data_IF_274874574754
#
_entry.id   IF_274874574754
#
_cell.length_a   1.000
_cell.length_b   1.000
_cell.length_c   1.000
_cell.angle_alpha   90.00
_cell.angle_beta   90.00
_cell.angle_gamma   90.00
#
_symmetry.space_group_name_H-M   'P 1'
#
loop_
_entity.id
_entity.type
_entity.pdbx_description
1 polymer ?
#
# COMPACT_ATOMS: atom_id res chain seq x y z
N UNK A 1 -15.30 -13.23 17.56
CA UNK A 1 -16.13 -14.20 17.43
C UNK A 1 -17.46 -14.07 16.38
N UNK A 2 -18.39 -12.96 16.90
CA UNK A 2 -19.69 -12.94 16.00
C UNK A 2 -19.72 -12.64 14.91
N UNK A 3 -18.23 -12.49 14.17
CA UNK A 3 -17.96 -11.99 12.75
C UNK A 3 -18.16 -13.43 12.43
N UNK A 4 -17.47 -14.03 12.93
CA UNK A 4 -17.32 -15.84 11.98
C UNK A 4 -18.40 -16.99 12.01
N UNK A 5 -19.11 -16.38 13.37
CA UNK A 5 -20.44 -16.76 13.40
C UNK A 5 -21.57 -16.65 12.42
N UNK A 6 -21.20 -15.60 12.18
CA UNK A 6 -22.13 -14.69 11.40
C UNK A 6 -21.85 -14.99 9.88
N UNK A 7 -20.45 -15.34 9.41
CA UNK A 7 -20.06 -15.40 8.14
C UNK A 7 -20.50 -16.96 8.12
N UNK A 8 -20.28 -17.88 9.09
CA UNK A 8 -20.83 -19.08 8.79
C UNK A 8 -22.35 -19.31 8.89
N UNK A 9 -23.25 -18.65 9.45
CA UNK A 9 -24.67 -18.84 9.39
C UNK A 9 -25.30 -18.02 7.83
N UNK A 10 -24.75 -16.86 7.31
CA UNK A 10 -24.80 -16.39 5.91
C UNK A 10 -24.85 -17.56 5.00
N UNK A 11 -23.46 -18.39 5.27
CA UNK A 11 -23.21 -19.23 3.97
C UNK A 11 -24.00 -20.58 4.22
N UNK A 12 -24.34 -21.12 5.84
CA UNK A 12 -25.43 -22.35 5.66
C UNK A 12 -26.84 -21.94 5.80
N UNK A 13 -27.06 -20.71 6.35
CA UNK A 13 -28.34 -20.79 6.41
C UNK A 13 -28.99 -19.75 5.17
N UNK A 14 -28.42 -18.67 4.69
CA UNK A 14 -29.14 -17.69 3.70
C UNK A 14 -28.66 -18.41 2.19
N UNK A 15 -27.71 -19.25 2.21
CA UNK A 15 -27.43 -20.04 1.16
C UNK A 15 -26.99 -19.11 -0.24
N UNK A 16 -26.27 -18.38 0.39
CA UNK A 16 -25.55 -16.96 -0.34
C UNK A 16 -24.24 -17.35 -0.36
N UNK A 17 -23.70 -18.11 -1.46
CA UNK A 17 -21.91 -18.52 -1.57
C UNK A 17 -21.39 -16.97 -1.68
N UNK A 18 -21.46 -16.05 -2.39
CA UNK A 18 -21.11 -14.94 -2.58
C UNK A 18 -21.37 -13.75 -1.37
N UNK A 19 -20.55 -13.82 -0.75
CA UNK A 19 -20.24 -12.62 -0.28
C UNK A 19 -19.35 -11.36 -0.30
N UNK A 20 -19.21 -11.24 -1.54
CA UNK A 20 -18.75 -10.05 -2.01
C UNK A 20 -19.89 -8.80 -2.34
N UNK A 21 -20.42 -8.11 -0.83
CA UNK A 21 -21.27 -7.16 -0.86
C UNK A 21 -20.58 -6.04 -0.62
N UNK A 22 -20.53 -4.60 -1.16
CA UNK A 22 -20.33 -3.49 -1.41
C UNK A 22 -19.92 -3.31 0.09
N UNK A 23 -18.92 -2.47 0.88
CA UNK A 23 -19.43 -1.87 1.75
C UNK A 23 -19.09 -0.02 1.93
N UNK A 24 -20.49 0.85 2.67
CA UNK A 24 -20.23 2.10 2.69
C UNK A 24 -19.96 2.21 3.79
N UNK A 25 -19.46 3.47 3.88
CA UNK A 25 -19.00 4.03 5.66
C UNK A 25 -19.33 5.94 5.16
N UNK A 26 -19.01 6.76 6.17
CA UNK A 26 -19.27 8.00 6.65
C UNK A 26 -18.14 8.87 6.05
N UNK A 27 -17.86 8.76 4.88
CA UNK A 27 -16.50 9.74 4.61
C UNK A 27 -16.49 11.21 5.54
N UNK A 28 -17.88 11.32 5.42
CA UNK A 28 -17.22 12.61 6.14
C UNK A 28 -17.20 13.32 8.11
N UNK A 29 -17.18 11.84 8.37
CA UNK A 29 -17.46 11.64 9.76
C UNK A 29 -16.52 12.70 10.32
N UNK A 30 -15.20 12.47 9.93
CA UNK A 30 -14.17 13.04 10.66
C UNK A 30 -13.82 14.57 10.43
N UNK A 31 -14.42 15.19 8.94
CA UNK A 31 -14.50 16.60 8.40
C UNK A 31 -13.29 16.62 7.55
N UNK A 32 -12.91 15.81 6.58
CA UNK A 32 -11.64 15.98 5.97
C UNK A 32 -11.65 16.92 5.23
N UNK A 33 -11.09 17.52 4.89
CA UNK A 33 -10.24 18.51 3.53
C UNK A 33 -10.76 17.88 2.17
N UNK A 34 -11.37 18.70 1.40
CA UNK A 34 -11.77 18.98 0.34
C UNK A 34 -10.47 18.49 -0.56
N UNK A 35 -10.30 17.51 -1.45
CA UNK A 35 -9.02 17.46 -2.64
C UNK A 35 -9.65 17.69 -3.47
N UNK A 36 -9.53 18.87 -3.71
CA UNK A 36 -9.67 19.58 -5.44
C UNK A 36 -8.66 19.38 -6.37
N UNK A 37 -8.92 19.49 -7.52
CA UNK A 37 -7.72 19.16 -8.94
C UNK A 37 -8.55 21.11 -9.79
N UNK A 38 -7.40 21.18 -9.83
CA UNK A 38 -7.19 22.63 -10.57
C UNK A 38 -7.70 22.13 -12.31
N UNK A 39 -8.64 21.52 -13.01
CA UNK A 39 -9.14 21.28 -14.09
C UNK A 39 -9.71 22.10 -15.18
N UNK A 40 -9.04 22.54 -16.53
CA UNK A 40 -8.62 23.29 -17.32
C UNK A 40 -10.43 23.56 -17.63
N UNK A 41 -10.56 24.62 -17.71
CA UNK A 41 -12.35 24.72 -18.50
C UNK A 41 -12.52 24.26 -19.79
N UNK A 42 -11.42 24.14 -20.71
CA UNK A 42 -11.38 23.76 -21.95
C UNK A 42 -11.23 22.45 -22.24
N UNK A 43 -10.98 21.39 -21.30
CA UNK A 43 -10.49 20.47 -20.88
C UNK A 43 -11.89 19.32 -20.66
N UNK A 44 -12.60 18.51 -21.27
CA UNK A 44 -13.01 17.30 -21.20
C UNK A 44 -12.88 16.30 -20.08
N UNK A 45 -13.84 16.54 -19.13
CA UNK A 45 -13.40 15.10 -17.80
C UNK A 45 -13.83 13.83 -18.39
N UNK A 46 -12.84 12.44 -17.94
CA UNK A 46 -12.81 11.35 -18.39
C UNK A 46 -14.35 10.62 -17.85
N UNK A 47 -15.19 10.28 -18.46
CA UNK A 47 -16.34 9.48 -17.70
C UNK A 47 -15.80 8.01 -17.46
N UNK A 48 -16.05 8.08 -15.77
CA UNK A 48 -15.24 7.30 -14.79
C UNK A 48 -16.25 5.56 -14.68
N UNK A 49 -15.62 4.51 -14.62
CA UNK A 49 -16.18 3.52 -14.49
C UNK A 49 -15.57 3.20 -12.97
N UNK A 50 -16.55 3.09 -11.81
CA UNK A 50 -16.01 3.10 -10.43
C UNK A 50 -16.14 1.65 -9.87
N UNK A 51 -15.32 0.97 -9.59
CA UNK A 51 -15.39 -0.51 -9.55
C UNK A 51 -15.79 -0.06 -7.17
N UNK A 52 -16.55 -0.89 -6.70
CA UNK A 52 -16.67 -1.72 -5.41
C UNK A 52 -15.86 -2.37 -4.74
N UNK A 53 -15.31 -2.23 -3.83
CA UNK A 53 -14.27 -2.88 -3.05
C UNK A 53 -15.36 -3.57 -1.70
N UNK A 54 -14.84 -4.54 -0.64
CA UNK A 54 -15.43 -5.21 0.10
C UNK A 54 -14.61 -5.11 1.38
N UNK A 55 -13.84 -3.87 1.38
CA UNK A 55 -13.17 -3.54 2.50
C UNK A 55 -13.86 -3.11 4.10
N UNK A 56 -13.45 -3.63 5.29
CA UNK A 56 -14.12 -2.57 5.82
C UNK A 56 -14.09 -1.38 5.88
N UNK A 57 -13.08 -0.56 5.66
CA UNK A 57 -12.81 0.87 5.46
C UNK A 57 -12.50 0.77 3.94
N UNK A 58 -13.82 1.12 3.44
CA UNK A 58 -13.40 1.00 1.59
C UNK A 58 -13.07 2.07 0.91
N UNK A 59 -12.34 1.64 0.07
CA UNK A 59 -11.46 2.91 -0.79
C UNK A 59 -12.51 3.36 -1.74
N UNK A 60 -13.66 2.70 -2.47
CA UNK A 60 -14.31 3.41 -3.29
C UNK A 60 -15.05 4.63 -2.97
N UNK A 61 -15.29 4.43 -1.86
CA UNK A 61 -16.30 6.02 -1.23
C UNK A 61 -15.64 7.34 -1.27
N UNK A 62 -14.19 6.54 -1.09
CA UNK A 62 -13.35 8.18 -1.04
C UNK A 62 -12.99 8.34 -2.55
N UNK A 63 -12.78 7.80 -3.22
CA UNK A 63 -13.13 7.53 -4.59
C UNK A 63 -14.19 8.13 -5.70
N UNK A 64 -15.60 7.95 -4.57
CA UNK A 64 -17.01 8.39 -5.14
C UNK A 64 -16.78 9.98 -4.73
N UNK A 65 -15.78 10.18 -3.38
CA UNK A 65 -16.26 12.07 -2.87
C UNK A 65 -15.71 12.77 -3.12
N UNK A 66 -14.66 12.35 -3.88
CA UNK A 66 -13.30 12.89 -4.63
C UNK A 66 -14.10 13.09 -5.58
N UNK A 67 -14.68 12.35 -6.69
CA UNK A 67 -15.14 12.42 -8.05
C UNK A 67 -16.37 13.48 -7.94
N UNK A 68 -17.15 13.20 -7.15
CA UNK A 68 -18.34 14.25 -6.86
C UNK A 68 -17.64 15.46 -6.49
N UNK A 69 -16.79 15.63 -5.26
CA UNK A 69 -16.39 17.01 -5.12
C UNK A 69 -15.70 18.19 -6.72
N UNK A 70 -15.06 16.97 -7.27
CA UNK A 70 -14.47 17.69 -8.73
C UNK A 70 -15.37 17.55 -9.78
N UNK A 71 -16.74 17.34 -9.84
CA UNK A 71 -17.96 16.86 -10.83
C UNK A 71 -17.43 16.25 -12.21
N UNK A 72 -16.70 15.11 -11.48
CA UNK A 72 -16.63 14.16 -12.66
C UNK A 72 -17.69 13.42 -13.08
N UNK A 73 -18.27 12.92 -13.64
CA UNK A 73 -19.19 11.69 -14.35
C UNK A 73 -18.71 10.50 -14.08
N UNK A 74 -19.41 9.54 -13.03
CA UNK A 74 -19.27 8.06 -13.34
C UNK A 74 -20.36 7.68 -13.07
N UNK A 75 -20.01 6.20 -13.59
CA UNK A 75 -20.95 5.10 -12.85
C UNK A 75 -20.55 3.81 -12.33
N UNK A 76 -21.04 2.88 -11.45
CA UNK A 76 -20.19 1.85 -10.87
C UNK A 76 -20.07 0.75 -12.22
N UNK A 77 -18.89 0.56 -11.97
CA UNK A 77 -18.07 -0.81 -12.77
C UNK A 77 -18.27 -2.25 -12.26
N UNK A 78 -18.82 -2.84 -12.87
CA UNK A 78 -19.45 -4.10 -12.93
C UNK A 78 -19.00 -5.54 -13.41
N UNK A 79 -17.10 -5.12 -13.00
CA UNK A 79 -16.11 -5.84 -13.26
C UNK A 79 -16.06 -7.01 -13.35
N UNK A 80 -17.15 -7.82 -12.34
CA UNK A 80 -17.25 -9.47 -12.13
C UNK A 80 -18.39 -10.15 -12.93
N UNK A 81 -18.74 -9.46 -14.02
CA UNK A 81 -20.01 -9.78 -14.90
C UNK A 81 -19.26 -10.55 -16.03
N UNK A 82 -20.18 -11.29 -17.06
CA UNK A 82 -19.41 -12.07 -17.68
C UNK A 82 -18.93 -10.86 -19.09
N UNK A 83 -19.92 -9.73 -19.07
CA UNK A 83 -20.01 -8.72 -19.64
C UNK A 83 -19.53 -7.48 -19.91
N UNK A 84 -18.09 -7.80 -18.73
CA UNK A 84 -17.63 -6.87 -18.50
C UNK A 84 -16.85 -6.32 -19.41
N UNK A 85 -16.27 -6.49 -20.08
CA UNK A 85 -15.59 -5.92 -21.23
C UNK A 85 -16.38 -5.07 -22.67
N UNK A 86 -17.53 -5.41 -23.10
CA UNK A 86 -18.51 -4.81 -23.19
C UNK A 86 -18.66 -3.15 -22.78
N UNK A 87 -19.19 -3.74 -20.99
CA UNK A 87 -19.29 -2.64 -20.16
C UNK A 87 -18.35 -1.65 -19.93
N UNK A 88 -17.30 -1.99 -20.24
CA UNK A 88 -15.74 -1.40 -19.81
C UNK A 88 -15.53 -0.19 -21.22
N UNK A 89 -16.49 -0.80 -22.18
CA UNK A 89 -16.53 0.54 -23.66
C UNK A 89 -16.84 1.77 -23.32
N UNK A 90 -18.02 2.30 -22.68
CA UNK A 90 -18.20 3.63 -22.68
C UNK A 90 -17.18 4.15 -21.89
N UNK A 91 -17.05 3.23 -21.20
CA UNK A 91 -15.75 4.63 -20.06
C UNK A 91 -14.51 5.23 -20.68
N UNK A 92 -14.11 6.42 -20.43
CA UNK A 92 -12.14 6.84 -20.34
C UNK A 92 -11.48 6.08 -19.52
N UNK A 93 -12.12 5.96 -18.03
CA UNK A 93 -11.01 5.56 -17.05
C UNK A 93 -11.65 4.31 -16.67
N UNK A 94 -11.08 3.34 -15.91
CA UNK A 94 -11.73 2.38 -14.60
C UNK A 94 -11.01 2.78 -13.43
N UNK A 95 -11.54 2.78 -12.49
CA UNK A 95 -11.26 3.12 -10.87
C UNK A 95 -11.23 2.53 -10.20
N UNK A 96 -10.22 1.41 -10.17
CA UNK A 96 -10.34 0.42 -9.35
C UNK A 96 -10.05 -0.30 -8.36
N UNK A 97 -11.06 -1.08 -6.77
CA UNK A 97 -10.91 -0.53 -5.73
C UNK A 97 -10.19 -2.02 -5.38
N UNK A 98 -8.85 -2.47 -5.34
CA UNK A 98 -8.77 -3.62 -5.31
C UNK A 98 -8.52 -3.76 -3.80
N UNK A 99 -9.13 -5.07 -3.31
CA UNK A 99 -9.09 -5.60 -1.94
C UNK A 99 -8.01 -6.79 -1.84
N UNK A 100 -7.20 -7.03 -0.38
CA UNK A 100 -6.36 -7.54 -0.16
C UNK A 100 -6.86 -9.13 -0.37
N UNK A 101 -6.45 -9.90 -1.61
CA UNK A 101 -6.69 -10.93 -1.60
C UNK A 101 -5.93 -11.47 -3.44
N UNK A 102 -5.57 -12.96 -3.10
CA UNK A 102 -4.65 -13.74 -4.07
C UNK A 102 -5.84 -13.70 -5.67
N UNK A 103 -7.18 -14.30 -5.44
CA UNK A 103 -8.14 -14.68 -6.39
C UNK A 103 -8.40 -13.04 -6.89
N UNK A 104 -9.18 -12.09 -6.36
CA UNK A 104 -9.62 -11.04 -6.87
C UNK A 104 -8.55 -9.99 -7.23
N UNK A 105 -7.07 -10.13 -6.53
CA UNK A 105 -5.87 -9.40 -7.50
C UNK A 105 -5.56 -9.73 -8.54
N UNK A 106 -5.31 -11.13 -8.65
CA UNK A 106 -5.27 -11.90 -10.24
C UNK A 106 -6.47 -11.53 -11.38
N UNK A 107 -7.79 -11.58 -10.83
CA UNK A 107 -8.80 -11.39 -12.03
C UNK A 107 -8.81 -9.32 -12.24
N UNK A 108 -8.23 -8.84 -10.95
CA UNK A 108 -8.10 -7.13 -11.61
C UNK A 108 -6.58 -7.33 -12.15
N UNK A 109 -5.43 -7.93 -12.10
CA UNK A 109 -4.39 -7.56 -12.82
C UNK A 109 -4.23 -8.00 -14.35
N UNK A 110 -5.63 -9.04 -14.54
CA UNK A 110 -5.72 -10.16 -15.64
C UNK A 110 -6.61 -8.97 -16.80
N UNK A 111 -7.38 -8.20 -16.02
CA UNK A 111 -8.35 -7.28 -16.42
C UNK A 111 -8.19 -5.68 -17.08
N UNK A 112 -7.07 -5.13 -16.13
CA UNK A 112 -6.06 -4.32 -16.17
C UNK A 112 -5.09 -4.58 -17.29
N UNK A 113 -4.58 -5.30 -17.11
CA UNK A 113 -3.88 -5.63 -18.54
C UNK A 113 -4.02 -5.77 -19.73
N UNK A 114 -5.59 -6.30 -19.30
CA UNK A 114 -6.51 -6.69 -21.21
C UNK A 114 -6.55 -4.55 -21.75
N UNK A 115 -7.23 -4.26 -20.53
CA UNK A 115 -7.79 -2.76 -20.66
C UNK A 115 -6.37 -1.79 -21.13
N UNK A 116 -5.47 -1.93 -19.98
CA UNK A 116 -4.49 -1.33 -20.78
C UNK A 116 -3.96 -1.27 -22.06
N UNK A 117 -2.98 -2.38 -22.17
CA UNK A 117 -2.16 -3.10 -23.11
C UNK A 117 -3.00 -3.64 -24.24
N UNK A 118 -4.17 -3.41 -24.20
CA UNK A 118 -4.73 -4.30 -25.44
C UNK A 118 -5.74 -3.12 -25.86
N UNK A 119 -6.42 -2.23 -25.06
CA UNK A 119 -7.33 -1.25 -25.55
C UNK A 119 -7.18 -0.47 -25.18
N UNK A 120 -5.95 0.23 -24.93
CA UNK A 120 -5.52 1.46 -24.53
C UNK A 120 -6.37 2.36 -23.78
N UNK A 121 -7.05 1.76 -22.74
CA UNK A 121 -7.79 2.56 -21.87
C UNK A 121 -6.78 2.64 -20.53
N UNK A 122 -6.88 3.73 -19.79
CA UNK A 122 -6.75 3.95 -18.89
C UNK A 122 -7.21 3.52 -17.71
N UNK A 123 -6.72 3.14 -16.33
CA UNK A 123 -7.02 2.29 -15.28
C UNK A 123 -5.90 3.23 -14.36
N UNK A 124 -7.01 3.15 -12.95
CA UNK A 124 -6.47 3.72 -11.77
C UNK A 124 -6.64 2.69 -10.84
N UNK A 125 -5.95 2.18 -10.15
CA UNK A 125 -4.10 2.06 -10.47
C UNK A 125 -3.65 1.66 -11.71
N UNK A 126 -2.85 2.35 -12.40
CA UNK A 126 -2.54 1.19 -13.61
C UNK A 126 -1.95 -0.24 -13.89
N UNK A 127 -1.57 -0.75 -14.54
CA UNK A 127 -0.98 -2.56 -14.48
C UNK A 127 0.49 -2.58 -13.51
N UNK A 128 1.15 -1.68 -13.50
CA UNK A 128 2.44 -1.43 -13.13
C UNK A 128 2.32 -1.39 -11.55
N UNK A 129 1.69 -0.67 -10.88
CA UNK A 129 0.62 -0.45 -9.45
C UNK A 129 0.29 -1.42 -9.15
N UNK A 130 -0.56 -2.09 -9.76
CA UNK A 130 -1.53 -3.57 -9.33
C UNK A 130 -0.26 -4.35 -9.53
N UNK A 131 0.76 -4.46 -9.98
CA UNK A 131 1.92 -5.45 -10.34
C UNK A 131 2.87 -5.48 -8.75
N UNK A 132 3.04 -4.01 -8.51
CA UNK A 132 3.38 -4.26 -6.47
C UNK A 132 2.18 -4.09 -5.69
N UNK A 133 0.87 -4.27 -5.99
CA UNK A 133 0.07 -4.94 -4.45
C UNK A 133 0.73 -6.14 -4.22
N UNK A 134 0.42 -5.98 -3.28
CA UNK A 134 0.73 -7.38 -2.14
C UNK A 134 1.91 -8.69 -2.73
N UNK A 135 3.02 -8.21 -3.08
CA UNK A 135 3.64 -9.07 -3.44
C UNK A 135 5.25 -8.39 -2.85
N UNK A 136 5.82 -8.97 -1.98
CA UNK A 136 6.86 -8.38 -0.86
C UNK A 136 7.98 -9.12 -1.93
N UNK A 137 7.89 -9.75 -2.57
CA UNK A 137 9.61 -10.48 -3.19
C UNK A 137 9.59 -9.26 -3.93
N UNK A 138 8.89 -9.24 -5.05
CA UNK A 138 8.75 -8.34 -6.22
C UNK A 138 9.47 -7.24 -5.90
N UNK A 139 8.87 -6.64 -4.63
CA UNK A 139 9.02 -5.27 -4.20
C UNK A 139 10.53 -5.13 -3.54
N UNK A 140 10.57 -6.13 -2.92
CA UNK A 140 11.65 -6.03 -2.49
C UNK A 140 13.22 -6.19 -3.56
N UNK A 141 12.70 -7.04 -4.49
CA UNK A 141 13.97 -7.08 -5.35
C UNK A 141 14.04 -5.53 -5.84
N UNK A 142 12.89 -4.73 -6.73
CA UNK A 142 12.83 -3.53 -6.75
C UNK A 142 13.52 -2.57 -5.82
N UNK A 143 13.19 -2.77 -4.58
CA UNK A 143 14.30 -1.76 -3.88
C UNK A 143 15.86 -1.82 -3.80
N UNK A 144 16.04 -2.92 -3.94
CA UNK A 144 17.61 -3.76 -3.87
C UNK A 144 18.39 -2.93 -5.12
N UNK A 145 17.56 -2.96 -6.42
CA UNK A 145 17.82 -2.79 -7.86
C UNK A 145 17.86 -1.30 -7.52
N UNK A 146 17.28 -0.91 -7.14
CA UNK A 146 17.33 1.36 -6.84
C UNK A 146 18.18 1.12 -5.65
N UNK A 147 18.99 0.48 -4.89
CA UNK A 147 20.11 0.76 -4.21
C UNK A 147 19.23 2.11 -2.90
N UNK A 148 17.94 1.04 -2.28
CA UNK A 148 17.46 1.92 -1.45
C UNK A 148 18.04 0.91 0.11
N UNK A 149 17.71 1.58 0.82
CA UNK A 149 18.17 0.98 2.42
C UNK A 149 16.89 0.04 3.17
N UNK A 150 16.40 -1.31 1.89
CA UNK A 150 16.44 -2.62 2.58
C UNK A 150 16.84 -3.35 3.54
N UNK A 151 15.97 -3.38 4.90
CA UNK A 151 15.93 -4.83 5.75
C UNK A 151 16.71 -5.96 4.99
N UNK A 152 18.11 -6.49 4.92
CA UNK A 152 18.56 -7.71 4.45
C UNK A 152 17.67 -8.18 3.99
N UNK A 153 17.83 -8.86 3.22
CA UNK A 153 16.51 -10.46 3.12
C UNK A 153 17.25 -10.94 2.06
N UNK A 154 17.26 -12.61 2.59
CA UNK A 154 17.23 -13.22 1.68
C UNK A 154 16.09 -13.88 0.85
N UNK A 155 16.49 -14.66 -0.39
CA UNK A 155 14.99 -14.57 -0.94
C UNK A 155 15.82 -16.06 -1.96
N UNK A 156 15.18 -17.13 -1.27
CA UNK A 156 15.06 -18.30 -2.42
C UNK A 156 14.14 -19.13 -2.76
N UNK A 157 14.02 -19.49 -4.31
CA UNK A 157 13.29 -20.65 -4.27
C UNK A 157 13.89 -22.34 -4.51
N UNK A 158 14.97 -22.35 -3.94
CA UNK A 158 15.70 -23.60 -4.44
C UNK A 158 15.95 -23.86 -2.61
N UNK A 159 15.56 -25.01 -2.67
CA UNK A 159 15.33 -26.02 -0.61
C UNK A 159 17.00 -26.37 -0.68
N UNK A 160 17.81 -26.88 -1.73
CA UNK A 160 19.48 -27.19 -1.31
C UNK A 160 20.37 -25.89 -1.39
N UNK A 161 20.02 -25.08 -1.92
CA UNK A 161 20.88 -23.74 -1.52
C UNK A 161 20.19 -23.26 0.00
N UNK A 162 19.16 -23.06 0.55
CA UNK A 162 18.64 -22.85 1.67
C UNK A 162 19.51 -24.06 2.69
N UNK A 163 19.56 -25.14 2.50
CA UNK A 163 19.86 -26.19 3.61
C UNK A 163 21.41 -25.95 3.42
N UNK A 164 22.09 -25.74 2.43
CA UNK A 164 23.27 -25.53 3.03
C UNK A 164 23.92 -24.09 3.52
N UNK A 165 23.36 -23.50 3.51
CA UNK A 165 23.85 -21.96 4.08
C UNK A 165 23.07 -21.91 5.39
N UNK A 166 21.92 -22.59 5.55
CA UNK A 166 21.61 -22.05 6.86
C UNK A 166 21.54 -21.86 8.28
N UNK A 167 23.10 -22.63 8.31
CA UNK A 167 24.10 -22.59 9.38
C UNK A 167 24.72 -21.03 9.53
N UNK A 168 24.60 -20.67 8.74
CA UNK A 168 25.35 -19.29 7.91
C UNK A 168 24.86 -17.95 8.53
N UNK A 169 23.43 -17.68 8.50
CA UNK A 169 22.69 -16.98 8.33
C UNK A 169 22.44 -15.96 9.83
N UNK A 170 22.14 -14.91 9.78
CA UNK A 170 21.93 -13.68 10.73
C UNK A 170 20.99 -13.88 11.50
N UNK A 171 21.02 -14.87 12.25
CA UNK A 171 19.75 -15.27 13.28
C UNK A 171 19.02 -13.98 14.30
N UNK A 172 18.01 -13.61 14.33
CA UNK A 172 16.72 -14.13 13.95
C UNK A 172 16.29 -13.85 12.81
N UNK A 173 15.81 -14.81 12.13
CA UNK A 173 15.15 -13.94 10.72
C UNK A 173 13.42 -14.00 10.41
N UNK A 174 13.22 -13.00 9.73
CA UNK A 174 11.36 -12.78 10.21
C UNK A 174 10.85 -13.63 8.55
N UNK A 175 10.51 -14.56 8.63
CA UNK A 175 9.94 -14.92 7.37
C UNK A 175 8.73 -14.65 7.11
N UNK A 176 8.38 -13.99 5.97
CA UNK A 176 7.13 -13.29 5.40
C UNK A 176 6.66 -14.16 4.25
N UNK A 177 5.24 -13.99 3.78
CA UNK A 177 4.92 -14.60 2.69
C UNK A 177 4.60 -13.98 1.82
N UNK A 178 4.56 -13.72 0.36
CA UNK A 178 4.87 -12.46 -0.33
C UNK A 178 3.63 -11.95 -0.26
N UNK A 179 2.55 -12.36 -0.93
CA UNK A 179 1.41 -12.00 -0.07
C UNK A 179 0.78 -11.94 0.63
N UNK A 180 0.13 -11.29 1.14
CA UNK A 180 -0.69 -11.02 2.61
C UNK A 180 -0.54 -9.41 3.25
N UNK A 181 -2.07 -9.55 4.35
CA UNK A 181 -1.29 -8.08 5.02
C UNK A 181 -1.64 -8.56 6.37
N UNK A 182 -1.30 -7.23 7.07
CA UNK A 182 -1.87 -7.32 8.70
C UNK A 182 -0.77 -8.52 9.35
N UNK A 183 0.39 -8.48 8.96
CA UNK A 183 1.17 -9.46 9.63
C UNK A 183 0.53 -10.95 9.80
N UNK A 184 -0.04 -11.42 9.15
CA UNK A 184 -0.90 -12.73 9.56
C UNK A 184 0.12 -13.76 9.17
N UNK A 185 0.67 -14.05 8.13
CA UNK A 185 2.09 -14.91 7.69
C UNK A 185 3.31 -14.38 7.77
N UNK A 186 3.51 -13.78 9.24
CA UNK A 186 5.26 -13.58 9.22
C UNK A 186 5.74 -14.16 10.38
N UNK A 187 6.20 -15.23 10.30
CA UNK A 187 7.43 -16.04 11.66
C UNK A 187 7.96 -15.63 11.51
N UNK A 188 8.89 -15.42 13.03
CA UNK A 188 10.35 -15.68 13.38
C UNK A 188 10.89 -16.76 13.40
N UNK A 189 11.85 -17.14 13.07
CA UNK A 189 12.78 -18.23 12.87
C UNK A 189 13.82 -17.47 13.61
N UNK A 190 13.75 -18.43 14.76
CA UNK A 190 15.73 -17.98 15.78
C UNK A 190 16.32 -18.55 15.08
N UNK A 191 16.91 -19.86 14.80
CA UNK A 191 18.10 -20.34 14.82
C UNK A 191 17.66 -21.36 13.43
N UNK A 192 19.40 -22.02 12.84
CA UNK A 192 19.05 -23.14 11.63
C UNK A 192 17.91 -24.19 12.13
N UNK A 193 17.85 -24.75 13.23
CA UNK A 193 16.78 -26.24 13.32
C UNK A 193 15.22 -25.45 12.93
N UNK A 194 14.39 -24.24 13.45
CA UNK A 194 13.59 -23.97 12.93
C UNK A 194 13.54 -23.32 11.38
N UNK A 195 14.78 -22.71 11.09
CA UNK A 195 14.49 -22.59 9.33
C UNK A 195 14.38 -23.90 8.68
N UNK A 196 15.20 -25.29 9.04
CA UNK A 196 15.09 -26.42 8.49
C UNK A 196 13.52 -27.06 8.79
N UNK A 197 12.92 -26.75 9.40
CA UNK A 197 11.65 -27.19 9.74
C UNK A 197 10.55 -26.62 9.48
N UNK A 198 10.94 -25.60 9.05
CA UNK A 198 9.92 -24.20 8.24
C UNK A 198 10.17 -24.49 6.86
N UNK A 199 11.17 -25.02 6.07
CA UNK A 199 11.57 -24.89 4.90
C UNK A 199 11.16 -26.04 4.46
N UNK A 200 11.32 -27.26 5.30
CA UNK A 200 10.89 -28.44 4.56
C UNK A 200 9.18 -28.79 4.71
N UNK A 201 8.42 -27.42 5.25
CA UNK A 201 6.75 -27.86 5.03
C UNK A 201 6.43 -26.45 3.98
N UNK A 202 7.34 -25.96 3.53
CA UNK A 202 6.86 -24.66 2.80
C UNK A 202 7.50 -25.55 1.25
N UNK A 203 8.59 -26.16 0.99
CA UNK A 203 8.52 -26.86 -0.19
C UNK A 203 8.32 -28.45 0.09
N UNK A 204 7.10 -28.85 1.02
CA UNK A 204 6.06 -29.97 0.59
C UNK A 204 5.26 -29.83 -0.43
N UNK A 205 4.87 -31.21 -0.51
CA UNK A 205 4.11 -31.10 -1.90
C UNK A 205 2.65 -30.59 -1.33
N UNK A 206 1.93 -29.92 -0.29
CA UNK A 206 0.91 -28.83 0.00
C UNK A 206 1.13 -27.77 0.31
N UNK A 207 2.90 -27.39 0.63
CA UNK A 207 3.08 -26.13 1.15
C UNK A 207 2.36 -25.89 2.46
N UNK A 208 3.39 -24.34 2.95
CA UNK A 208 2.46 -24.06 4.24
C UNK A 208 1.29 -23.51 4.16
N UNK A 209 0.48 -23.94 5.25
CA UNK A 209 -0.69 -23.02 5.41
C UNK A 209 -0.96 -21.51 5.91
N UNK A 210 -1.81 -20.71 5.12
CA UNK A 210 -2.00 -19.79 5.06
C UNK A 210 -3.77 -19.39 5.67
N UNK A 211 -3.80 -17.87 5.64
CA UNK A 211 -5.19 -17.68 5.67
C UNK A 211 -5.79 -17.89 4.97
N UNK A 212 -5.93 -17.63 3.15
CA UNK A 212 -6.30 -18.14 2.64
C UNK A 212 -6.07 -19.69 2.02
N UNK A 213 -6.55 -20.78 2.00
CA UNK A 213 -6.33 -22.03 1.83
C UNK A 213 -6.62 -22.69 0.25
N UNK A 214 -6.62 -21.91 -0.70
CA UNK A 214 -6.06 -21.97 -2.08
C UNK A 214 -4.89 -21.44 -2.60
N UNK A 215 -4.85 -20.66 -1.54
CA UNK A 215 -3.19 -19.40 -2.05
C UNK A 215 -2.27 -19.91 -0.62
N UNK A 216 -1.44 -20.98 -1.07
CA UNK A 216 -0.09 -21.85 0.62
C UNK A 216 0.85 -20.92 -0.19
N UNK A 217 1.69 -20.62 1.34
CA UNK A 217 3.05 -20.32 0.93
C UNK A 217 4.02 -21.70 0.38
N UNK A 218 4.67 -21.72 -0.79
CA UNK A 218 5.09 -23.00 -1.98
C UNK A 218 5.94 -22.68 -2.58
N UNK A 219 7.29 -23.04 -2.45
CA UNK A 219 8.80 -23.01 -3.02
C UNK A 219 9.21 -22.13 -3.29
N UNK A 220 9.15 -21.00 -2.29
CA UNK A 220 9.86 -19.91 -2.02
C UNK A 220 10.55 -19.54 -0.02
N UNK A 221 11.29 -18.92 -0.23
CA UNK A 221 11.54 -18.48 1.09
C UNK A 221 11.90 -16.98 1.13
N UNK A 222 11.56 -16.12 1.75
CA UNK A 222 11.78 -14.55 2.11
C UNK A 222 12.12 -14.57 3.86
N UNK A 223 13.08 -14.50 3.56
CA UNK A 223 13.72 -14.57 4.70
C UNK A 223 15.03 -12.45 5.55
N UNK A 224 13.82 -12.38 5.28
CA UNK A 224 14.47 -11.03 5.92
C UNK A 224 14.83 -10.37 7.53
N UNK A 225 16.21 -10.28 8.06
CA UNK A 225 17.03 -9.76 9.25
C UNK A 225 16.01 -9.22 9.74
N UNK A 226 16.27 -9.81 11.25
CA UNK A 226 15.11 -9.26 12.37
C UNK A 226 16.04 -7.48 12.73
N UNK A 227 15.25 -6.58 12.24
CA UNK A 227 15.81 -5.16 12.53
C UNK A 227 15.71 -5.50 14.04
N UNK A 228 16.35 -5.24 14.45
CA UNK A 228 16.65 -4.77 16.15
C UNK A 228 16.57 -3.15 16.51
N UNK A 229 16.10 -2.51 17.42
CA UNK A 229 15.48 -1.36 17.56
C UNK A 229 14.77 -1.28 18.23
N UNK A 230 14.12 0.12 18.51
CA UNK A 230 12.85 0.32 19.63
C UNK A 230 11.71 -0.48 18.96
N UNK A 231 11.46 -1.80 18.26
CA UNK A 231 10.02 -2.32 18.03
C UNK A 231 9.30 -1.28 17.53
N UNK A 232 9.48 -0.39 17.13
CA UNK A 232 8.13 0.27 16.53
C UNK A 232 8.43 0.08 14.83
N UNK A 233 7.19 0.17 14.20
CA UNK A 233 7.08 0.06 12.78
C UNK A 233 6.63 1.27 12.44
N UNK A 234 7.40 2.37 11.82
CA UNK A 234 7.58 3.52 10.94
C UNK A 234 6.72 3.59 9.33
N UNK A 235 5.29 4.06 9.55
CA UNK A 235 4.59 4.24 8.07
C UNK A 235 4.97 5.52 7.90
N UNK A 236 5.45 6.20 6.77
CA UNK A 236 5.36 7.25 5.86
C UNK A 236 4.85 7.27 4.64
N UNK A 237 3.75 7.68 4.62
CA UNK A 237 3.01 7.87 3.18
C UNK A 237 2.91 9.16 2.94
N UNK A 238 3.65 9.20 1.34
CA UNK A 238 3.91 9.84 0.21
C UNK A 238 3.03 9.95 -0.71
N UNK A 239 1.88 11.54 -0.64
CA UNK A 239 0.66 11.64 -2.15
C UNK A 239 1.23 12.37 -3.10
N UNK A 240 2.09 12.70 -3.74
CA UNK A 240 2.53 13.98 -4.42
C UNK A 240 3.62 14.40 -2.95
N UNK A 241 3.37 16.12 -3.15
CA UNK A 241 3.66 17.11 -2.42
C UNK A 241 3.15 16.95 -0.76
N UNK A 242 2.39 16.13 -0.68
CA UNK A 242 1.45 15.85 0.74
C UNK A 242 2.49 14.26 1.44
N UNK A 243 2.74 14.68 2.69
CA UNK A 243 3.51 13.81 3.39
C UNK A 243 2.64 14.09 4.71
N UNK A 244 2.44 11.77 4.89
CA UNK A 244 1.57 11.80 6.77
C UNK A 244 2.03 10.63 6.86
N UNK A 245 2.10 9.99 8.06
CA UNK A 245 2.48 9.03 8.41
C UNK A 245 2.06 8.65 9.85
N UNK A 246 2.71 7.43 10.78
CA UNK A 246 2.82 7.06 11.94
C UNK A 246 3.24 6.01 12.30
N UNK A 247 3.18 6.04 14.20
CA UNK A 247 4.08 4.76 14.08
C UNK A 247 2.91 3.81 14.72
N UNK A 248 3.43 1.85 14.37
CA UNK A 248 2.75 1.16 14.64
C UNK A 248 3.62 0.90 16.00
N UNK A 249 2.85 -0.02 17.29
CA UNK A 249 3.72 -0.72 18.21
C UNK A 249 3.41 -1.63 18.15
N UNK A 250 3.83 -3.04 18.42
CA UNK A 250 3.24 -4.77 18.68
C UNK A 250 2.61 -4.44 20.05
N UNK A 251 1.88 -5.52 19.97
CA UNK A 251 1.16 -6.00 20.92
C UNK A 251 1.75 -6.23 22.05
N UNK A 252 1.79 -6.80 23.03
CA UNK A 252 2.28 -7.20 24.54
C UNK A 252 2.83 -8.82 24.16
N UNK A 253 3.65 -9.14 24.25
CA UNK A 253 4.65 -10.88 23.98
C UNK A 253 4.16 -10.74 22.10
N UNK A 254 4.35 -9.48 21.27
CA UNK A 254 4.65 -9.82 19.76
C UNK A 254 5.04 -9.29 19.29
N UNK A 255 6.39 -9.50 18.33
CA UNK A 255 7.15 -8.78 17.57
C UNK A 255 6.71 -7.80 16.37
N UNK A 256 5.29 -7.99 16.14
CA UNK A 256 4.77 -7.47 15.33
C UNK A 256 4.01 -6.52 15.56
N UNK A 257 4.12 -5.08 14.82
CA UNK A 257 3.79 -4.20 14.69
C UNK A 257 2.69 -3.92 14.18
N UNK A 258 2.99 -4.40 12.40
CA UNK A 258 1.76 -4.09 11.44
C UNK A 258 0.63 -4.84 12.44
N UNK A 259 -0.37 -4.34 11.88
CA UNK A 259 -1.63 -5.34 12.17
C UNK A 259 -2.59 -5.24 13.97
N UNK A 260 -1.35 -4.37 14.51
CA UNK A 260 -1.63 -4.15 16.29
C UNK A 260 -2.94 -3.77 16.08
N UNK A 261 -3.17 -2.91 15.98
CA UNK A 261 -4.43 -1.99 16.25
C UNK A 261 -3.79 -0.29 16.93
N UNK A 262 -2.86 -0.97 16.96
CA UNK A 262 -2.29 0.42 18.28
C UNK A 262 -1.25 1.27 17.41
N UNK A 263 -1.27 2.31 17.29
CA UNK A 263 -1.05 3.33 15.94
C UNK A 263 -0.94 4.22 16.97
N UNK A 264 0.38 4.82 16.83
CA UNK A 264 0.82 6.17 17.48
C UNK A 264 0.82 7.58 16.30
N UNK A 265 0.09 8.50 16.90
CA UNK A 265 0.24 9.74 15.75
C UNK A 265 0.68 10.95 16.00
N UNK A 266 2.38 10.88 15.79
CA UNK A 266 2.96 12.02 16.47
C UNK A 266 3.96 12.51 15.35
N UNK A 267 4.96 13.89 15.15
CA UNK A 267 5.77 14.31 14.40
C UNK A 267 6.79 12.99 14.19
N UNK A 268 6.74 12.86 12.17
CA UNK A 268 7.54 12.29 12.03
C UNK A 268 9.15 12.76 11.31
N UNK A 269 10.38 11.77 11.80
CA UNK A 269 11.84 12.28 11.84
C UNK A 269 11.96 12.23 10.00
N UNK A 270 12.77 13.27 10.05
CA UNK A 270 13.54 13.72 8.81
C UNK A 270 13.52 12.89 8.28
N UNK A 271 14.67 12.12 8.36
CA UNK A 271 15.37 10.67 8.16
C UNK A 271 14.55 10.01 7.36
N UNK A 272 13.42 9.33 8.15
CA UNK A 272 12.36 8.50 7.35
C UNK A 272 11.33 9.15 6.25
N UNK A 273 11.04 10.27 6.42
CA UNK A 273 10.48 11.34 5.54
C UNK A 273 11.52 10.98 4.10
N UNK A 274 12.85 11.46 4.17
CA UNK A 274 13.91 11.62 3.07
C UNK A 274 14.05 9.85 2.16
N UNK A 275 14.26 9.19 3.10
CA UNK A 275 13.89 7.78 2.63
C UNK A 275 12.75 7.31 1.61
N UNK A 276 11.39 7.81 2.52
CA UNK A 276 10.20 7.72 1.97
C UNK A 276 9.72 8.59 0.70
N UNK A 277 11.01 9.59 0.53
CA UNK A 277 10.59 10.76 -0.94
C UNK A 277 10.83 10.28 -2.13
N UNK A 278 12.54 9.68 -1.32
CA UNK A 278 13.44 9.17 -2.65
C UNK A 278 12.77 7.97 -2.81
N UNK A 279 12.80 6.65 -2.34
CA UNK A 279 11.64 5.52 -2.16
C UNK A 279 9.96 6.23 -3.11
N UNK A 280 9.30 7.12 -2.77
CA UNK A 280 8.22 7.67 -4.26
C UNK A 280 9.16 7.94 -5.21
N UNK A 281 9.98 8.70 -5.29
CA UNK A 281 10.45 9.56 -6.61
C UNK A 281 10.74 8.26 -7.59
N UNK A 282 11.50 7.21 -6.92
CA UNK A 282 12.22 6.27 -7.50
C UNK A 282 10.96 4.66 -8.23
N UNK A 283 10.09 4.34 -7.40
CA UNK A 283 8.86 3.30 -7.80
C UNK A 283 7.91 3.84 -7.55
N UNK A 284 7.45 4.79 -6.58
CA UNK A 284 6.02 5.38 -6.90
C UNK A 284 5.30 6.58 -8.41
N UNK A 285 4.10 5.88 -7.95
CA UNK A 285 3.26 6.63 -8.94
C UNK A 285 2.20 7.41 -8.25
N UNK A 286 0.78 7.20 -7.97
CA UNK A 286 -0.46 7.73 -7.37
C UNK A 286 0.16 8.26 -5.41
N UNK A 287 0.10 7.11 -5.06
CA UNK A 287 1.06 7.44 -4.02
C UNK A 287 1.79 6.33 -3.25
N UNK A 288 2.91 6.41 -2.44
CA UNK A 288 3.45 5.69 -1.65
C UNK A 288 3.46 5.38 0.09
N UNK A 289 3.06 4.10 0.52
CA UNK A 289 3.33 3.76 1.71
C UNK A 289 4.78 3.34 1.94
N UNK A 290 5.43 3.84 2.68
CA UNK A 290 6.88 3.24 3.37
C UNK A 290 7.03 2.58 4.60
N UNK A 291 7.00 1.26 4.23
CA UNK A 291 7.08 1.02 6.37
C UNK A 291 8.63 0.90 6.84
N UNK A 292 8.99 1.29 7.62
CA UNK A 292 10.43 0.98 8.05
C UNK A 292 10.50 0.27 9.77
N UNK A 293 11.76 0.23 9.86
CA UNK A 293 12.29 0.01 11.47
C UNK A 293 13.28 0.79 11.62
N UNK A 294 13.90 1.24 12.90
CA UNK A 294 14.61 2.02 13.17
C UNK A 294 15.85 0.63 14.08
N UNK A 295 16.92 0.46 13.79
CA UNK A 295 17.72 -0.17 14.46
C UNK A 295 18.32 0.57 15.28
N UNK A 296 19.01 -0.16 16.22
CA UNK A 296 19.71 0.40 17.80
C UNK A 296 21.04 1.35 17.24
N UNK A 297 21.58 1.36 15.92
CA UNK A 297 22.38 2.80 15.52
C UNK A 297 21.09 3.82 15.46
N UNK A 298 20.27 3.65 15.29
CA UNK A 298 19.52 4.94 14.59
C UNK A 298 18.69 4.88 13.55
N UNK A 299 19.64 4.14 12.58
CA UNK A 299 18.78 4.19 11.06
C UNK A 299 17.93 3.20 11.00
N UNK A 300 17.28 4.16 9.62
CA UNK A 300 16.03 3.33 8.85
C UNK A 300 16.17 2.51 8.27
N UNK A 301 15.41 1.07 7.83
CA UNK A 301 15.56 0.28 7.12
C UNK A 301 13.99 -0.13 6.70
N UNK A 302 13.58 -0.18 5.13
CA UNK A 302 12.45 -0.27 4.56
C UNK A 302 12.04 -1.90 5.07
N UNK A 303 11.18 -1.81 5.52
CA UNK A 303 10.51 -3.38 5.76
C UNK A 303 9.42 -4.13 4.45
N UNK A 304 8.51 -2.76 4.08
CA UNK A 304 7.75 -3.31 3.03
C UNK A 304 7.62 -1.94 2.62
N UNK A 305 6.39 -1.84 1.19
CA UNK A 305 6.33 -1.08 0.90
C UNK A 305 4.58 -0.94 0.08
N UNK A 306 3.67 0.00 0.18
CA UNK A 306 2.77 -0.08 -0.31
C UNK A 306 2.05 0.86 -1.20
N UNK A 307 1.67 0.66 -2.45
CA UNK A 307 0.74 1.54 -3.38
C UNK A 307 -0.78 1.83 -3.24
N UNK A 308 -0.98 1.22 -2.28
CA UNK A 308 -2.52 1.22 -2.09
C UNK A 308 -2.14 0.39 0.03
N UNK A 309 -3.03 1.83 0.51
CA UNK A 309 -2.90 1.25 2.27
C UNK A 309 -4.22 1.37 2.91
N UNK A 310 -4.57 0.63 3.69
CA UNK A 310 -6.21 0.73 4.69
C UNK A 310 -5.79 2.09 5.52
N UNK A 311 -7.09 2.76 5.36
CA UNK A 311 -7.05 3.69 6.41
C UNK A 311 -8.49 3.64 7.19
N UNK A 312 -8.30 4.22 8.10
CA UNK A 312 -9.67 4.57 9.08
C UNK A 312 -10.18 5.59 9.23
N UNK A 313 -8.89 6.50 9.37
CA UNK A 313 -9.14 7.94 9.80
C UNK A 313 -8.34 8.83 8.95
N UNK A 314 -9.16 9.95 7.96
CA UNK A 314 -8.00 11.05 7.05
C UNK A 314 -7.43 11.82 8.27
N UNK A 315 -7.30 11.68 9.62
CA UNK A 315 -5.96 12.46 10.63
C UNK A 315 -4.98 10.89 10.28
N UNK A 316 -3.63 11.36 9.52
CA UNK A 316 -2.56 10.31 9.52
C UNK A 316 -1.53 10.57 10.16
N UNK A 317 -1.32 11.99 10.68
CA UNK A 317 -0.14 12.16 11.61
C UNK A 317 -0.92 13.83 13.23
N UNK A 318 0.02 13.66 13.67
CA UNK A 318 -0.18 14.82 14.30
C UNK A 318 1.45 15.42 14.85
N UNK A 319 1.06 16.97 14.84
CA UNK A 319 2.22 17.70 15.53
C UNK A 319 1.97 18.39 16.68
N UNK A 320 2.24 18.23 17.73
CA UNK A 320 2.41 19.15 18.85
C UNK A 320 1.14 18.81 19.51
N UNK A 321 0.37 17.76 19.25
CA UNK A 321 -1.19 17.37 19.49
C UNK A 321 -1.81 17.29 18.28
N UNK A 322 -1.69 18.76 17.84
CA UNK A 322 -2.45 19.68 16.05
C UNK A 322 -2.48 18.33 15.05
N UNK A 323 -3.85 17.57 14.70
CA UNK A 323 -3.75 16.74 13.51
C UNK A 323 -3.74 18.02 12.14
N UNK A 324 -2.86 16.58 11.07
CA UNK A 324 -2.54 17.66 10.08
C UNK A 324 -1.66 16.90 9.20
N UNK A 325 -1.31 17.19 8.04
CA UNK A 325 0.02 17.26 6.90
C UNK A 325 1.04 17.91 6.61
N UNK A 326 2.18 17.12 6.31
CA UNK A 326 3.07 17.73 5.59
C UNK A 326 3.08 18.39 4.11
N UNK A 327 3.41 19.29 3.50
CA UNK A 327 3.82 20.14 2.24
C UNK A 327 4.82 20.04 2.22
N UNK A 328 4.90 19.58 1.31
CA UNK A 328 6.81 19.63 0.78
C UNK A 328 6.56 20.88 -0.43
N UNK A 329 7.17 21.38 -0.37
CA UNK A 329 7.43 22.96 -1.17
C UNK A 329 8.77 22.89 -1.88
N UNK A 330 9.06 23.69 -2.86
CA UNK A 330 10.16 23.11 -4.24
C UNK A 330 11.50 23.83 -3.15
N UNK A 331 11.66 24.74 -2.32
CA UNK A 331 13.20 24.98 -1.10
C UNK A 331 13.42 23.68 -0.62
N UNK A 332 12.58 22.77 -0.29
CA UNK A 332 12.56 21.01 0.39
C UNK A 332 12.12 21.75 1.70
N UNK A 333 11.39 22.71 2.15
CA UNK A 333 10.55 22.81 3.40
C UNK A 333 9.76 21.62 3.79
N UNK A 334 8.88 21.18 4.41
CA UNK A 334 8.01 20.61 4.78
C UNK A 334 7.18 21.44 5.89
N UNK A 335 6.14 22.05 5.40
CA UNK A 335 5.46 23.08 5.97
C UNK A 335 4.22 22.25 6.63
N UNK A 336 4.14 22.29 7.50
CA UNK A 336 2.70 21.83 8.21
C UNK A 336 1.72 22.89 8.31
N UNK A 337 0.19 21.72 7.80
CA UNK A 337 -0.60 22.99 8.07
C UNK A 337 -1.80 22.08 8.76
N UNK A 338 -2.97 22.11 9.40
CA UNK A 338 -3.74 21.93 9.89
C UNK A 338 -4.99 21.29 8.90
N UNK A 339 -4.64 20.66 8.21
CA UNK A 339 -4.92 19.78 7.23
C UNK A 339 -5.33 18.66 6.96
N UNK A 340 -6.70 17.95 7.14
CA UNK A 340 -6.55 15.86 7.09
C UNK A 340 -7.09 15.64 5.94
N UNK A 341 -6.87 14.97 5.16
CA UNK A 341 -7.25 14.06 4.03
C UNK A 341 -7.19 13.01 3.72
N UNK A 342 -8.09 12.20 2.87
CA UNK A 342 -7.73 11.00 2.84
C UNK A 342 -7.09 10.47 2.19
N UNK A 343 -5.96 9.82 2.35
CA UNK A 343 -4.56 8.91 1.50
C UNK A 343 -5.25 8.70 -0.41
N UNK A 344 -6.40 8.33 -0.33
CA UNK A 344 -7.11 7.89 -1.40
C UNK A 344 -7.72 8.42 -2.22
N UNK A 345 -8.03 10.21 -1.51
CA UNK A 345 -8.50 11.14 -2.46
C UNK A 345 -7.31 11.76 -3.07
N UNK A 346 -5.68 11.61 -1.93
CA UNK A 346 -4.84 12.65 -2.54
C UNK A 346 -4.13 11.27 -3.90
N UNK A 347 -4.31 10.18 -3.73
CA UNK A 347 -4.05 9.15 -4.50
C UNK A 347 -4.65 9.70 -5.81
N UNK A 348 -5.59 9.64 -6.11
CA UNK A 348 -6.39 9.57 -7.48
C UNK A 348 -6.55 11.06 -7.98
N UNK A 349 -6.04 12.05 -7.26
CA UNK A 349 -5.55 13.32 -7.54
C UNK A 349 -4.35 13.11 -8.34
N UNK A 350 -3.18 12.80 -7.89
CA UNK A 350 -2.13 12.32 -8.39
C UNK A 350 -2.04 11.63 -9.71
N UNK A 351 -3.11 11.08 -9.62
CA UNK A 351 -3.18 9.83 -11.03
C UNK A 351 -4.34 11.10 -11.94
N UNK A 352 -4.82 11.85 -11.76
CA UNK A 352 -5.60 12.54 -13.04
C UNK A 352 -4.93 13.64 -13.07
N UNK A 353 -3.64 13.83 -12.34
CA UNK A 353 -2.38 15.90 -12.73
C UNK A 353 -1.88 14.62 -13.50
N UNK A 354 -1.04 13.69 -13.20
CA UNK A 354 0.29 13.00 -14.14
C UNK A 354 -0.65 12.54 -15.61
N UNK A 355 -2.16 12.11 -15.27
CA UNK A 355 -2.42 11.29 -16.63
C UNK A 355 -3.36 11.92 -17.59
N UNK A 356 -3.62 13.28 -17.15
CA UNK A 356 -4.40 14.42 -17.91
C UNK A 356 -3.75 15.62 -17.85
N UNK A 357 -3.59 15.95 -16.85
CA UNK A 357 -3.29 17.79 -16.90
C UNK A 357 -1.62 17.98 -17.25
N UNK A 358 -0.78 17.26 -16.96
CA UNK A 358 0.76 17.56 -16.69
C UNK A 358 1.58 16.55 -17.48
N UNK A 359 2.22 16.54 -18.70
CA UNK A 359 3.52 15.88 -18.68
C UNK A 359 4.29 14.94 -17.53
N UNK A 360 4.45 13.71 -17.81
CA UNK A 360 5.11 12.66 -16.30
C UNK A 360 6.56 13.60 -16.42
N UNK A 361 7.04 14.16 -17.10
CA UNK A 361 8.40 14.67 -16.79
C UNK A 361 8.31 16.02 -15.88
N UNK A 362 7.00 17.20 -16.25
CA UNK A 362 6.72 18.24 -15.57
C UNK A 362 6.38 17.46 -14.50
N UNK A 363 5.41 16.59 -14.21
CA UNK A 363 5.02 16.53 -12.68
C UNK A 363 6.17 15.66 -11.90
N UNK A 364 6.89 14.98 -12.17
CA UNK A 364 7.70 14.11 -11.58
C UNK A 364 9.31 15.65 -11.05
N UNK A 365 9.43 16.98 -12.00
CA UNK A 365 10.08 17.68 -11.93
C UNK A 365 9.87 18.88 -11.02
N UNK A 366 8.46 18.53 -10.93
CA UNK A 366 7.47 19.80 -10.32
C UNK A 366 7.88 19.03 -9.00
N UNK A 367 7.49 17.87 -7.75
CA UNK A 367 6.71 17.46 -6.92
C UNK A 367 8.13 16.89 -6.19
N UNK A 368 9.38 16.29 -6.72
CA UNK A 368 10.28 15.25 -5.96
C UNK A 368 11.48 15.78 -6.02
N UNK A 369 12.02 15.79 -7.52
CA UNK A 369 13.09 15.58 -7.87
C UNK A 369 14.25 16.84 -7.37
N UNK A 370 13.48 17.97 -7.85
CA UNK A 370 14.36 19.14 -7.15
C UNK A 370 14.60 19.51 -6.01
N UNK A 371 14.34 18.42 -4.60
CA UNK A 371 14.49 17.97 -3.21
C UNK A 371 15.07 16.77 -3.00
N UNK A 372 14.84 15.99 -3.28
CA UNK A 372 15.58 14.92 -2.92
C UNK A 372 17.15 14.68 -3.65
N UNK A 373 17.65 15.41 -4.46
CA UNK A 373 18.80 15.22 -5.62
C UNK A 373 19.57 16.27 -5.35
N UNK A 374 19.45 17.08 -4.57
CA UNK A 374 19.76 18.41 -4.54
C UNK A 374 19.79 19.06 -3.13
N UNK A 375 18.32 19.17 -2.18
CA UNK A 375 18.35 19.90 -1.13
C UNK A 375 18.15 19.32 0.45
N UNK A 376 18.27 20.02 1.01
CA UNK A 376 18.56 19.49 2.48
C UNK A 376 17.06 19.82 3.03
N UNK A 377 15.86 18.41 3.52
CA UNK A 377 14.93 18.84 4.18
C UNK A 377 15.00 19.55 5.45
N UNK A 378 14.09 20.61 5.76
CA UNK A 378 14.01 20.90 7.15
C UNK A 378 12.50 21.46 7.12
N UNK A 379 11.87 21.23 8.51
CA UNK A 379 10.81 21.57 8.71
C UNK A 379 10.67 23.04 9.27
N UNK A 380 9.32 23.11 8.23
CA UNK A 380 8.97 25.15 8.25
C UNK A 380 8.20 24.77 9.68
N UNK A 381 8.02 26.31 10.07
CA UNK A 381 7.38 26.77 11.51
C UNK A 381 5.59 26.02 10.77
N UNK A 382 5.25 25.60 12.13
CA UNK A 382 3.67 25.33 11.84
C UNK A 382 3.04 27.04 11.40
N UNK A 383 2.27 26.70 10.19
CA UNK A 383 1.16 28.18 10.14
C UNK A 383 0.00 27.88 10.43
#
# INVERSE_FOLDING_TARGET
MLTRLMRYMSIRILGNPDIRSPREDDVELYKPCDVIVDWPQDKEKPFVGLTRDINENPHWTKFRRFLKNNGFDFEIFEYHRSDWLEAAEKFDLIVWSPNSGPAELDEIKRKIYILEKKLGKKCFPDYETVLLCDDKVFLTYLLKIKGLPVADTFISNDFDEIESIKDRLPYPLVSKRFHGASSREVTLIRNPRELAAYSRRVFSFCGMKASNAYFRQKNYLYLQKFVDGDGLDIRVNVAGDVITGYFRKPKKNDFRASGSGVVIKEDLPLEAIEIALKTYDLIGKAMLGVDMMRDKEGKYWIIEISPFIGVITPIQMKVDEIPGSYFLLEDGTLQFTEETYWPQELAIKNFFERNYLFPEAEWKSNLVRSVVSEKKLKKGCSV
#
